data_IF_893897126909
#
_entry.id   IF_893897126909
#
_cell.length_a   1.000
_cell.length_b   1.000
_cell.length_c   1.000
_cell.angle_alpha   90.00
_cell.angle_beta   90.00
_cell.angle_gamma   90.00
#
_symmetry.space_group_name_H-M   'P 1'
#
loop_
_entity.id
_entity.type
_entity.pdbx_description
1 polymer ?
#
# COMPACT_ATOMS: atom_id res chain seq x y z
N UNK A 1 -22.30 -5.83 1.69
CA UNK A 1 -20.90 -6.43 1.19
C UNK A 1 -20.84 -7.77 1.02
N UNK A 2 -20.73 -7.84 -0.21
CA UNK A 2 -20.47 -9.05 -1.31
C UNK A 2 -19.29 -9.90 -0.49
N UNK A 3 -18.96 -10.82 0.00
CA UNK A 3 -18.18 -11.12 0.45
C UNK A 3 -17.58 -12.15 -0.18
N UNK A 4 -16.04 -11.92 -0.88
CA UNK A 4 -15.51 -12.68 -1.94
C UNK A 4 -14.49 -13.30 -1.32
N UNK A 5 -14.28 -14.92 -1.07
CA UNK A 5 -13.29 -15.56 -0.10
C UNK A 5 -12.12 -15.79 -0.85
N UNK A 6 -12.00 -15.82 -2.27
CA UNK A 6 -11.19 -16.70 -2.92
C UNK A 6 -10.07 -15.44 -2.79
N UNK A 7 -10.40 -13.58 -3.15
CA UNK A 7 -9.57 -12.72 -3.42
C UNK A 7 -9.46 -12.72 -1.85
N UNK A 8 -10.04 -12.40 -0.97
CA UNK A 8 -9.66 -12.08 0.52
C UNK A 8 -8.40 -13.02 1.08
N UNK A 9 -8.41 -14.32 0.48
CA UNK A 9 -7.34 -15.65 0.58
C UNK A 9 -6.23 -14.97 -0.04
N UNK A 10 -6.47 -14.25 -1.31
CA UNK A 10 -5.33 -14.46 -2.23
C UNK A 10 -4.66 -12.94 -1.66
N UNK A 11 -5.65 -12.00 -1.86
CA UNK A 11 -4.46 -10.56 -1.17
C UNK A 11 -4.58 -10.84 0.05
N UNK A 12 -4.88 -11.61 1.20
CA UNK A 12 -4.15 -11.51 2.73
C UNK A 12 -3.01 -12.47 2.19
N UNK A 13 -2.90 -13.49 1.72
CA UNK A 13 -1.75 -14.39 1.53
C UNK A 13 -1.06 -13.30 0.84
N UNK A 14 -0.80 -12.83 -0.22
CA UNK A 14 -0.36 -11.89 -0.72
C UNK A 14 0.36 -10.64 0.29
N UNK A 15 -0.46 -10.07 0.89
CA UNK A 15 0.19 -9.17 2.09
C UNK A 15 0.83 -9.92 3.09
N UNK A 16 0.25 -10.89 3.66
CA UNK A 16 1.35 -11.43 4.97
C UNK A 16 3.22 -12.44 4.33
N UNK A 17 3.07 -12.46 2.66
CA UNK A 17 4.61 -12.69 2.03
C UNK A 17 5.22 -11.48 2.35
N UNK A 18 4.21 -10.33 2.12
CA UNK A 18 5.32 -8.96 2.02
C UNK A 18 5.63 -8.94 3.59
N UNK A 19 4.55 -8.95 4.50
CA UNK A 19 4.97 -8.25 5.38
C UNK A 19 6.03 -9.67 5.98
N UNK A 20 5.80 -11.02 5.55
CA UNK A 20 7.63 -12.04 6.10
C UNK A 20 8.56 -11.42 5.74
N UNK A 21 8.70 -10.63 4.05
CA UNK A 21 10.03 -10.06 3.85
C UNK A 21 10.63 -8.67 4.46
N UNK A 22 9.29 -7.95 4.85
CA UNK A 22 9.95 -6.48 5.57
C UNK A 22 10.25 -6.82 6.88
N UNK A 23 9.63 -8.34 7.80
CA UNK A 23 9.63 -8.79 8.46
C UNK A 23 11.18 -9.53 9.24
N UNK A 24 11.89 -10.13 7.88
CA UNK A 24 13.74 -10.52 7.84
C UNK A 24 14.45 -9.48 7.53
N UNK A 25 13.92 -8.43 6.87
CA UNK A 25 14.64 -6.92 6.44
C UNK A 25 14.86 -6.65 7.49
N UNK A 26 13.83 -6.17 8.52
CA UNK A 26 13.80 -5.27 9.85
C UNK A 26 14.69 -5.82 10.82
N UNK A 27 14.77 -7.60 11.10
CA UNK A 27 15.17 -8.40 12.10
C UNK A 27 16.80 -8.22 11.26
N UNK A 28 17.60 -8.13 10.53
CA UNK A 28 18.30 -8.06 9.69
C UNK A 28 19.08 -7.05 10.26
N UNK A 29 18.57 -6.11 10.29
CA UNK A 29 18.99 -4.11 11.12
C UNK A 29 19.64 -4.43 11.87
N UNK A 30 21.13 -3.63 12.15
CA UNK A 30 22.35 -3.52 13.05
C UNK A 30 21.54 -2.57 14.52
N UNK A 31 21.54 -2.79 15.47
CA UNK A 31 21.16 -2.26 16.27
C UNK A 31 21.73 -0.80 16.72
N UNK A 32 20.98 0.17 16.62
CA UNK A 32 21.75 1.49 16.74
C UNK A 32 21.93 1.89 18.01
N UNK A 33 23.10 2.57 17.27
CA UNK A 33 24.29 3.34 17.66
C UNK A 33 23.93 4.28 19.17
N UNK A 34 22.87 4.94 18.53
CA UNK A 34 22.67 6.20 19.16
C UNK A 34 21.06 6.51 19.62
N UNK A 35 20.49 5.59 19.43
CA UNK A 35 18.82 4.92 19.76
C UNK A 35 18.36 3.98 20.30
N UNK A 36 18.37 4.09 21.92
CA UNK A 36 17.72 2.49 22.56
C UNK A 36 16.60 2.04 22.18
N UNK A 37 16.00 2.35 20.95
CA UNK A 37 14.76 1.62 20.32
C UNK A 37 15.29 0.65 19.13
N UNK A 38 16.18 2.10 18.10
CA UNK A 38 16.88 1.50 16.91
C UNK A 38 15.86 1.45 15.88
N UNK A 39 16.10 1.60 14.74
CA UNK A 39 15.06 1.65 13.52
C UNK A 39 14.10 0.44 13.48
N UNK A 40 15.02 -0.50 13.84
CA UNK A 40 13.77 -1.77 13.96
C UNK A 40 12.75 -2.54 14.56
N UNK A 41 12.01 -2.00 15.94
CA UNK A 41 11.22 -2.04 16.23
C UNK A 41 10.32 -2.05 15.60
N UNK A 42 9.83 -0.85 14.90
CA UNK A 42 8.42 -0.44 14.42
C UNK A 42 8.10 -0.92 13.12
N UNK A 43 8.80 -1.53 12.45
CA UNK A 43 8.50 -2.44 10.94
C UNK A 43 8.83 -3.63 11.80
N UNK A 44 9.20 -3.99 12.71
CA UNK A 44 9.12 -5.97 13.14
C UNK A 44 7.23 -5.49 13.54
N UNK A 45 6.68 -4.54 14.36
CA UNK A 45 5.79 -4.78 15.46
C UNK A 45 4.77 -4.46 14.33
N UNK A 46 4.75 -3.66 13.28
CA UNK A 46 3.84 -3.63 12.30
C UNK A 46 3.55 -4.41 11.49
N UNK A 47 5.10 -5.12 11.02
CA UNK A 47 4.80 -6.54 10.56
C UNK A 47 4.09 -7.77 10.57
N UNK A 48 4.49 -8.13 11.97
CA UNK A 48 3.88 -8.87 13.20
C UNK A 48 2.17 -9.05 13.36
N UNK A 49 1.57 -7.67 13.64
CA UNK A 49 0.35 -7.46 13.57
C UNK A 49 -0.66 -7.54 12.30
N UNK A 50 -0.31 -7.43 11.07
CA UNK A 50 -0.63 -7.09 9.67
C UNK A 50 -0.71 -8.75 9.20
N UNK A 51 0.36 -9.87 9.67
CA UNK A 51 0.62 -10.98 9.66
C UNK A 51 -0.68 -11.59 10.71
N UNK A 52 -0.93 -11.19 11.33
CA UNK A 52 -1.83 -11.82 12.39
C UNK A 52 -2.97 -11.54 11.74
N UNK A 53 -3.57 -10.13 11.45
CA UNK A 53 -4.64 -9.87 10.82
C UNK A 53 -4.77 -10.96 10.02
N UNK A 54 -4.06 -11.00 8.81
CA UNK A 54 -3.70 -11.45 7.93
C UNK A 54 -4.70 -12.98 7.66
N UNK A 55 -3.62 -13.96 8.80
CA UNK A 55 -4.48 -14.96 8.90
C UNK A 55 -5.70 -15.39 9.52
N UNK A 56 -6.08 -14.30 10.45
CA UNK A 56 -7.30 -14.55 10.75
C UNK A 56 -8.33 -14.64 9.93
N UNK A 57 -8.41 -13.52 9.20
CA UNK A 57 -9.24 -13.41 7.56
C UNK A 57 -8.98 -14.50 6.72
N UNK A 58 -7.83 -15.10 6.16
CA UNK A 58 -7.16 -16.50 5.83
C UNK A 58 -8.29 -17.47 6.45
N UNK A 59 -8.09 -17.66 7.91
CA UNK A 59 -8.92 -18.66 8.72
C UNK A 59 -10.03 -18.87 8.69
N UNK A 60 -11.31 -16.96 8.88
CA UNK A 60 -12.54 -17.09 8.49
C UNK A 60 -12.92 -17.23 7.28
N UNK A 61 -12.20 -17.11 6.00
CA UNK A 61 -12.27 -17.34 4.90
C UNK A 61 -12.23 -19.33 4.35
N UNK A 62 -11.13 -19.48 4.87
CA UNK A 62 -11.30 -20.52 4.69
C UNK A 62 -12.19 -21.79 5.17
N UNK A 63 -13.12 -21.34 6.31
CA UNK A 63 -14.19 -21.95 7.00
C UNK A 63 -15.15 -21.27 6.55
N UNK A 64 -15.23 -20.00 5.96
CA UNK A 64 -16.66 -20.05 4.78
C UNK A 64 -16.68 -21.05 3.80
N UNK A 65 -15.41 -21.38 3.49
CA UNK A 65 -15.29 -22.31 1.94
C UNK A 65 -15.87 -23.64 2.23
N UNK A 66 -15.69 -24.37 3.44
CA UNK A 66 -16.34 -25.32 3.63
C UNK A 66 -17.69 -25.56 3.45
N UNK A 67 -17.99 -26.47 2.40
CA UNK A 67 -19.55 -26.89 2.04
C UNK A 67 -19.81 -26.13 0.96
N UNK A 68 -19.01 -25.23 -0.17
CA UNK A 68 -19.42 -24.84 -0.92
C UNK A 68 -18.43 -25.29 -1.87
N UNK A 69 -19.15 -25.53 -3.57
CA UNK A 69 -18.29 -26.15 -4.58
C UNK A 69 -17.41 -24.79 -5.22
N UNK A 70 -16.08 -25.07 -4.76
CA UNK A 70 -15.21 -24.07 -4.77
C UNK A 70 -14.76 -23.61 -6.24
N UNK A 71 -15.62 -24.34 -7.40
CA UNK A 71 -15.36 -24.01 -8.76
C UNK A 71 -16.69 -23.04 -9.64
N UNK A 72 -17.88 -23.08 -8.24
CA UNK A 72 -18.83 -22.26 -9.05
C UNK A 72 -18.83 -20.59 -8.02
N UNK A 73 -18.03 -21.00 -7.05
CA UNK A 73 -17.77 -19.69 -6.20
C UNK A 73 -16.44 -19.01 -6.94
N UNK A 74 -15.74 -19.50 -7.39
CA UNK A 74 -14.84 -18.68 -7.97
C UNK A 74 -15.09 -18.27 -9.53
N UNK A 75 -16.25 -18.38 -10.36
CA UNK A 75 -16.81 -17.95 -11.15
C UNK A 75 -17.33 -16.88 -11.19
N UNK A 76 -18.45 -17.03 -10.27
CA UNK A 76 -19.24 -15.62 -9.65
C UNK A 76 -18.42 -14.65 -9.14
N UNK A 77 -17.43 -14.86 -8.13
CA UNK A 77 -16.21 -14.10 -7.75
C UNK A 77 -15.53 -13.09 -8.78
N UNK A 78 -14.87 -13.99 -9.94
CA UNK A 78 -14.33 -13.40 -10.87
C UNK A 78 -14.88 -12.62 -12.30
N UNK A 79 -16.22 -12.53 -12.03
CA UNK A 79 -17.70 -12.37 -13.03
C UNK A 79 -18.15 -10.32 -13.30
N UNK A 80 -17.44 -10.09 -12.31
CA UNK A 80 -18.43 -8.72 -11.48
C UNK A 80 -17.12 -7.47 -11.80
N UNK A 81 -16.45 -7.58 -11.86
CA UNK A 81 -15.55 -6.54 -11.83
C UNK A 81 -14.25 -6.40 -13.04
N UNK A 82 -14.06 -5.08 -13.32
CA UNK A 82 -13.11 -4.64 -14.49
C UNK A 82 -12.07 -4.20 -13.69
N UNK A 83 -11.37 -5.25 -14.06
CA UNK A 83 -9.98 -5.00 -13.58
C UNK A 83 -8.89 -3.84 -13.77
N UNK A 84 -9.01 -3.22 -15.08
CA UNK A 84 -8.54 -2.16 -15.37
C UNK A 84 -8.23 -0.95 -13.98
N UNK A 85 -8.77 -0.85 -13.14
CA UNK A 85 -8.56 0.46 -12.23
C UNK A 85 -7.14 -0.40 -10.87
N UNK A 86 -7.36 -1.40 -10.86
CA UNK A 86 -6.18 -2.36 -10.25
C UNK A 86 -5.26 -2.17 -10.68
N UNK A 87 -5.10 -2.62 -11.95
CA UNK A 87 -4.25 -1.86 -13.12
C UNK A 87 -3.25 -0.88 -13.43
N UNK A 88 -4.18 0.04 -13.48
CA UNK A 88 -3.99 1.62 -13.66
C UNK A 88 -3.33 1.84 -12.34
N UNK A 89 -3.97 1.99 -10.85
CA UNK A 89 -3.23 1.77 -9.51
C UNK A 89 -2.21 0.82 -9.06
N UNK A 90 -1.89 0.06 -9.87
CA UNK A 90 -0.51 -0.86 -9.92
C UNK A 90 0.39 0.01 -10.88
N UNK A 91 0.51 0.16 -12.29
CA UNK A 91 1.05 0.97 -12.82
C UNK A 91 1.41 2.07 -12.61
N UNK A 92 0.94 2.94 -11.92
CA UNK A 92 0.71 4.55 -11.18
C UNK A 92 1.50 4.20 -10.55
N UNK A 93 1.58 3.45 -9.33
CA UNK A 93 2.63 3.03 -8.29
C UNK A 93 4.18 2.58 -8.24
N UNK A 94 3.78 1.45 -9.57
CA UNK A 94 5.26 1.38 -10.20
C UNK A 94 5.94 2.22 -10.84
N UNK A 95 5.41 3.32 -11.49
CA UNK A 95 5.82 4.18 -12.25
C UNK A 95 6.21 5.33 -10.97
N UNK A 96 5.71 5.86 -10.19
CA UNK A 96 5.96 6.15 -8.88
C UNK A 96 6.93 5.95 -8.38
N UNK A 97 7.47 4.56 -8.24
CA UNK A 97 8.84 4.05 -7.11
C UNK A 97 10.11 4.35 -8.63
N UNK A 98 9.45 3.93 -9.68
CA UNK A 98 10.87 4.40 -10.40
C UNK A 98 11.20 5.79 -10.91
N UNK A 99 10.43 6.89 -10.91
CA UNK A 99 10.46 8.03 -10.88
C UNK A 99 11.12 8.52 -9.75
N UNK A 100 11.24 8.18 -8.54
CA UNK A 100 11.57 8.34 -7.21
C UNK A 100 13.46 7.78 -7.25
N UNK A 101 13.10 6.26 -7.77
CA UNK A 101 14.63 5.52 -7.74
C UNK A 101 15.26 6.60 -8.96
N UNK A 102 14.83 7.08 -10.24
CA UNK A 102 16.06 7.97 -11.08
C UNK A 102 16.00 9.30 -10.67
N UNK A 103 15.49 9.58 -9.77
CA UNK A 103 15.46 11.28 -9.31
C UNK A 103 15.67 12.22 -10.29
N UNK A 104 14.10 11.64 -10.89
CA UNK A 104 13.65 12.50 -12.39
C UNK A 104 13.44 14.16 -11.78
N UNK A 105 12.93 14.36 -10.23
CA UNK A 105 12.58 15.59 -9.54
C UNK A 105 12.69 15.72 -8.32
N UNK A 106 12.52 16.47 -7.28
CA UNK A 106 11.95 16.60 -5.97
C UNK A 106 10.74 15.41 -5.77
N UNK A 107 10.97 14.86 -4.58
CA UNK A 107 10.57 14.13 -3.56
C UNK A 107 8.76 14.65 -3.59
N UNK A 108 8.62 15.81 -2.79
CA UNK A 108 7.06 16.66 -2.98
C UNK A 108 6.80 16.74 -4.50
N UNK A 109 7.18 17.10 -6.02
CA UNK A 109 6.43 17.50 -7.03
C UNK A 109 6.05 15.83 -7.24
N UNK A 110 6.94 14.81 -7.48
CA UNK A 110 6.97 13.08 -8.01
C UNK A 110 5.48 12.81 -7.12
N UNK A 111 5.48 13.41 -5.69
CA UNK A 111 4.44 12.67 -4.84
C UNK A 111 3.29 13.26 -5.02
N UNK A 112 3.18 14.75 -5.54
CA UNK A 112 2.32 15.48 -5.68
C UNK A 112 1.74 14.93 -6.80
N UNK A 113 2.38 14.98 -7.79
CA UNK A 113 1.64 14.05 -9.43
C UNK A 113 1.40 12.77 -9.29
N UNK A 114 1.83 11.87 -8.10
CA UNK A 114 1.33 10.73 -8.20
C UNK A 114 -0.11 10.69 -7.07
N UNK A 115 -0.05 11.03 -6.61
CA UNK A 115 -1.24 11.26 -5.79
C UNK A 115 -2.41 12.16 -6.14
N UNK A 116 -1.88 13.20 -6.88
CA UNK A 116 -3.39 13.72 -7.63
C UNK A 116 -3.57 12.64 -8.95
N UNK A 117 -2.73 11.93 -9.55
CA UNK A 117 -3.31 11.28 -10.57
C UNK A 117 -3.86 10.16 -10.04
N UNK A 118 -3.42 9.37 -8.53
CA UNK A 118 -4.38 8.46 -8.09
C UNK A 118 -5.64 8.73 -7.88
N UNK A 119 -5.86 9.76 -6.95
CA UNK A 119 -7.13 10.29 -6.71
C UNK A 119 -8.19 10.41 -7.55
N UNK A 120 -7.77 11.27 -8.77
CA UNK A 120 -8.78 11.52 -9.95
C UNK A 120 -9.02 10.69 -10.55
N UNK A 121 -7.83 9.24 -10.84
CA UNK A 121 -8.08 8.24 -11.37
C UNK A 121 -9.13 6.94 -10.63
N UNK A 122 -9.03 7.11 -9.48
CA UNK A 122 -10.24 6.31 -8.63
C UNK A 122 -11.18 6.83 -8.59
N UNK A 123 -11.76 8.57 -8.32
CA UNK A 123 -12.88 8.84 -8.31
C UNK A 123 -13.35 9.50 -9.67
N UNK A 124 -12.63 9.29 -10.76
CA UNK A 124 -13.32 9.85 -11.74
C UNK A 124 -12.77 11.30 -12.08
N UNK A 125 -12.31 11.75 -13.22
CA UNK A 125 -12.29 13.66 -13.77
C UNK A 125 -13.22 14.76 -13.46
N UNK A 126 -14.30 14.48 -12.24
CA UNK A 126 -15.22 15.09 -12.16
C UNK A 126 -14.64 16.49 -11.83
N UNK A 127 -14.59 17.33 -12.57
CA UNK A 127 -14.32 19.09 -12.52
C UNK A 127 -14.41 19.53 -10.76
N UNK A 128 -15.82 19.16 -10.19
CA UNK A 128 -15.87 19.25 -8.71
C UNK A 128 -14.96 17.93 -7.61
N UNK A 129 -14.31 17.65 -8.07
CA UNK A 129 -13.29 16.89 -7.28
C UNK A 129 -11.88 16.37 -7.28
N UNK A 130 -11.73 17.53 -8.29
CA UNK A 130 -10.08 18.28 -9.04
C UNK A 130 -9.77 18.99 -7.85
N UNK A 131 -10.57 20.05 -6.99
CA UNK A 131 -10.08 20.82 -6.29
C UNK A 131 -9.81 19.99 -4.77
N UNK A 132 -10.86 19.10 -4.46
CA UNK A 132 -10.06 18.55 -2.68
C UNK A 132 -9.05 17.75 -3.38
N UNK A 133 -8.91 16.75 -4.73
CA UNK A 133 -7.98 16.28 -4.75
C UNK A 133 -6.13 16.96 -4.75
N UNK A 134 -6.17 18.48 -5.50
CA UNK A 134 -5.26 18.87 -5.92
C UNK A 134 -4.64 19.47 -4.27
N UNK A 135 -6.04 19.90 -3.29
CA UNK A 135 -5.52 20.54 -2.06
C UNK A 135 -5.19 20.00 -1.25
N UNK A 136 -5.48 17.54 -1.37
CA UNK A 136 -4.94 16.86 -0.05
C UNK A 136 -3.90 16.59 -0.61
N UNK A 137 -3.51 15.94 -2.21
CA UNK A 137 -2.62 16.04 -2.72
C UNK A 137 -1.02 17.15 -2.55
N UNK A 138 -1.12 18.64 -2.74
CA UNK A 138 -0.12 19.46 -2.01
C UNK A 138 0.20 19.06 -0.82
N UNK A 139 -0.86 19.31 0.26
CA UNK A 139 -0.92 19.35 2.08
C UNK A 139 -0.18 17.51 1.83
N UNK A 140 -0.26 16.53 1.68
CA UNK A 140 0.19 15.39 1.80
C UNK A 140 1.59 15.30 1.34
N UNK A 141 1.88 15.96 0.18
CA UNK A 141 2.81 15.61 -0.71
C UNK A 141 4.22 16.42 0.23
N UNK A 142 4.07 17.95 0.17
CA UNK A 142 4.68 18.99 0.66
C UNK A 142 4.80 19.06 2.46
N UNK A 143 3.68 18.55 2.91
CA UNK A 143 3.58 18.10 4.62
C UNK A 143 4.51 17.12 4.89
N UNK A 144 4.66 15.88 4.06
CA UNK A 144 5.48 14.35 4.05
C UNK A 144 6.92 15.39 4.04
N UNK A 145 7.22 15.79 3.09
CA UNK A 145 8.42 16.43 2.42
C UNK A 145 8.93 17.22 3.69
N UNK A 146 7.97 18.33 4.46
CA UNK A 146 8.61 18.96 5.42
C UNK A 146 8.90 18.19 6.37
N UNK A 147 8.33 17.31 7.06
CA UNK A 147 8.73 16.53 8.29
C UNK A 147 9.65 15.26 7.69
N UNK A 148 9.70 15.33 6.48
CA UNK A 148 11.39 14.04 6.61
C UNK A 148 12.12 15.04 6.53
N UNK A 149 12.27 16.86 5.96
CA UNK A 149 13.33 17.13 6.07
C UNK A 149 13.81 17.64 7.18
N UNK A 150 12.85 18.80 7.58
CA UNK A 150 13.00 19.20 9.24
C UNK A 150 12.89 18.35 10.11
N UNK A 151 11.90 17.23 10.37
CA UNK A 151 11.71 16.92 11.76
C UNK A 151 12.36 15.54 11.63
N UNK A 152 11.97 14.44 10.94
CA UNK A 152 12.89 13.48 11.11
C UNK A 152 14.79 13.44 10.12
N UNK A 153 15.32 14.66 9.77
CA UNK A 153 16.53 15.01 9.12
C UNK A 153 16.99 14.15 8.09
N UNK A 154 15.88 13.09 7.29
CA UNK A 154 16.52 12.61 6.32
C UNK A 154 17.02 13.27 4.48
N UNK A 155 17.72 13.06 4.20
CA UNK A 155 18.01 13.17 3.50
C UNK A 155 16.74 12.52 1.62
N UNK A 156 16.25 13.55 1.68
CA UNK A 156 15.19 12.90 0.44
C UNK A 156 15.96 13.92 -0.64
N UNK A 157 15.70 13.14 -2.18
CA UNK A 157 15.80 13.51 -3.56
C UNK A 157 14.94 15.04 -3.12
N UNK A 158 15.74 15.82 -3.29
CA UNK A 158 15.55 17.46 -3.50
C UNK A 158 15.82 17.46 -5.30
#
# INVERSE_FOLDING_TARGET
MERRPFTEIGVSTLITLICGVFLVQALALPPGRFEPLGSGPVPIWTSVIVILCCVTVILRAALSLRGIDAGAAMREEFSGGNPMGGVVVMGLTLAYVAALQLKLAGFGIITFVYLLLLILGMEGFSRRRILPALILAAITAFGAQYVFTEIFVVDLPV
#
